data_IF_128151121930
#
_entry.id   IF_128151121930
#
_cell.length_a   1.000
_cell.length_b   1.000
_cell.length_c   1.000
_cell.angle_alpha   90.00
_cell.angle_beta   90.00
_cell.angle_gamma   90.00
#
_symmetry.space_group_name_H-M   'P 1'
#
loop_
_entity.id
_entity.type
_entity.pdbx_description
1 polymer ?
#
# COMPACT_ATOMS: atom_id res chain seq x y z
N UNK A 1 -6.11 -2.61 -36.34
CA UNK A 1 -6.58 -3.59 -35.29
C UNK A 1 -5.77 -4.27 -35.01
N UNK A 2 -5.52 -5.29 -33.57
CA UNK A 2 -4.55 -5.13 -32.58
C UNK A 2 -4.18 -4.43 -32.10
N UNK A 3 -4.60 -3.69 -30.89
CA UNK A 3 -3.87 -3.71 -29.13
C UNK A 3 -4.28 -4.70 -28.23
N UNK A 4 -4.09 -5.95 -28.71
CA UNK A 4 -4.78 -6.62 -27.76
C UNK A 4 -2.99 -7.54 -27.77
N UNK A 5 -2.20 -7.50 -26.96
CA UNK A 5 -1.20 -7.90 -26.10
C UNK A 5 -0.56 -7.41 -25.23
N UNK A 6 -0.87 -6.72 -24.10
CA UNK A 6 -0.11 -7.04 -22.91
C UNK A 6 -0.85 -6.68 -21.05
N UNK A 7 -1.59 -7.67 -21.08
CA UNK A 7 -2.25 -8.31 -19.79
C UNK A 7 -2.79 -9.78 -19.88
N UNK A 8 -2.37 -10.99 -20.87
CA UNK A 8 -1.95 -12.22 -20.66
C UNK A 8 -1.11 -13.05 -19.68
N UNK A 9 -0.64 -13.34 -18.43
CA UNK A 9 -0.55 -14.56 -18.23
C UNK A 9 0.09 -14.15 -16.79
N UNK A 10 -0.73 -13.47 -15.73
CA UNK A 10 -0.44 -13.89 -14.60
C UNK A 10 -0.96 -15.45 -13.93
N UNK A 11 0.41 -16.12 -13.96
CA UNK A 11 0.76 -17.74 -13.41
C UNK A 11 -0.05 -17.36 -11.92
N UNK A 12 -0.93 -18.11 -11.68
CA UNK A 12 -1.37 -18.33 -10.69
C UNK A 12 -0.64 -19.13 -9.65
N UNK A 13 0.12 -20.01 -10.25
CA UNK A 13 1.29 -20.88 -8.92
C UNK A 13 1.97 -19.67 -8.70
N UNK A 14 2.81 -18.91 -9.57
CA UNK A 14 3.61 -18.30 -9.34
C UNK A 14 3.07 -16.73 -8.48
N UNK A 15 1.70 -16.98 -8.53
CA UNK A 15 1.09 -15.34 -7.60
C UNK A 15 0.41 -16.19 -6.12
N UNK A 16 -0.10 -17.81 -6.31
CA UNK A 16 -0.23 -18.37 -5.01
C UNK A 16 1.76 -18.20 -4.21
N UNK A 17 2.77 -18.72 -5.17
CA UNK A 17 3.85 -19.31 -4.22
C UNK A 17 4.48 -17.42 -3.78
N UNK A 18 4.23 -16.74 -4.44
CA UNK A 18 4.66 -15.18 -4.21
C UNK A 18 4.16 -15.07 -2.77
N UNK A 19 2.64 -15.15 -2.77
CA UNK A 19 1.65 -15.42 -1.75
C UNK A 19 2.08 -15.86 -0.30
N UNK A 20 2.77 -17.12 -0.92
CA UNK A 20 3.32 -17.99 0.44
C UNK A 20 4.07 -17.89 1.18
N UNK A 21 4.92 -17.39 0.33
CA UNK A 21 6.43 -16.17 0.47
C UNK A 21 6.59 -14.95 1.59
N UNK A 22 5.02 -14.60 0.71
CA UNK A 22 4.87 -13.37 2.07
C UNK A 22 4.59 -13.77 3.31
N UNK A 23 3.89 -14.90 3.55
CA UNK A 23 3.32 -15.24 4.71
C UNK A 23 4.51 -15.67 5.70
N UNK A 24 5.35 -16.36 4.90
CA UNK A 24 7.12 -17.10 5.50
C UNK A 24 7.57 -15.79 5.46
N UNK A 25 7.58 -14.97 4.89
CA UNK A 25 8.61 -13.79 5.63
C UNK A 25 8.07 -13.00 6.55
N UNK A 26 6.68 -12.73 7.15
CA UNK A 26 5.95 -11.86 7.69
C UNK A 26 6.27 -12.61 8.72
N UNK A 27 5.66 -14.33 9.09
CA UNK A 27 6.13 -15.01 10.43
C UNK A 27 7.43 -14.78 10.61
N UNK A 28 8.75 -14.66 9.90
CA UNK A 28 10.35 -14.75 10.25
C UNK A 28 10.53 -13.56 10.79
N UNK A 29 9.59 -12.65 10.56
CA UNK A 29 10.17 -10.82 10.49
C UNK A 29 9.25 -11.49 12.18
N UNK A 30 8.38 -11.39 12.36
CA UNK A 30 7.57 -11.47 13.61
C UNK A 30 8.18 -12.14 14.98
N UNK A 31 8.84 -13.13 14.30
CA UNK A 31 9.45 -14.11 15.22
C UNK A 31 10.84 -13.77 15.57
N UNK A 32 11.34 -12.87 15.10
CA UNK A 32 12.28 -11.75 15.53
C UNK A 32 12.36 -10.74 15.77
N UNK A 33 10.94 -9.95 16.16
CA UNK A 33 10.50 -8.94 17.09
C UNK A 33 10.33 -9.74 18.52
N UNK A 34 9.85 -8.51 19.18
CA UNK A 34 9.90 -8.82 21.03
C UNK A 34 8.13 -9.37 20.64
N UNK A 35 8.14 -9.93 21.45
CA UNK A 35 6.41 -10.91 21.26
C UNK A 35 5.27 -9.61 21.49
N UNK A 36 5.25 -8.75 22.15
CA UNK A 36 4.43 -7.24 22.10
C UNK A 36 4.62 -7.07 20.79
N UNK A 37 5.40 -6.79 20.04
CA UNK A 37 5.69 -6.23 18.72
C UNK A 37 4.69 -7.06 17.47
N UNK A 38 5.34 -8.17 17.88
CA UNK A 38 5.32 -9.55 17.00
C UNK A 38 3.67 -9.19 16.45
N UNK A 39 2.99 -9.48 18.03
CA UNK A 39 1.37 -9.86 17.78
C UNK A 39 0.98 -8.70 17.51
N UNK A 40 1.18 -7.20 18.15
CA UNK A 40 1.00 -6.05 16.81
C UNK A 40 0.60 -5.74 15.97
N UNK A 41 1.97 -6.24 15.09
CA UNK A 41 2.15 -6.48 13.34
C UNK A 41 1.02 -7.67 12.83
N UNK A 42 1.11 -8.67 13.93
CA UNK A 42 0.10 -9.68 13.05
C UNK A 42 -1.14 -9.24 13.06
N UNK A 43 -2.11 -8.62 14.24
CA UNK A 43 -3.45 -7.68 14.09
C UNK A 43 -3.13 -7.07 13.29
N UNK A 44 -2.17 -6.09 12.81
CA UNK A 44 -2.27 -5.08 11.45
C UNK A 44 -2.16 -5.86 10.33
N UNK A 45 -1.28 -6.72 9.78
CA UNK A 45 -1.15 -7.10 8.79
C UNK A 45 -2.57 -8.26 8.64
N UNK A 46 -3.19 -8.69 9.51
CA UNK A 46 -4.42 -9.45 9.49
C UNK A 46 -5.00 -8.20 9.08
N UNK A 47 -5.65 -7.52 9.60
CA UNK A 47 -6.59 -6.17 9.35
C UNK A 47 -6.38 -5.59 7.73
N UNK A 48 -4.94 -5.28 7.53
CA UNK A 48 -4.64 -4.61 5.92
C UNK A 48 -5.02 -5.74 5.23
N UNK A 49 -4.96 -6.79 5.27
CA UNK A 49 -5.23 -8.01 4.06
C UNK A 49 -6.77 -8.28 4.05
N UNK A 50 -7.47 -8.38 5.30
CA UNK A 50 -8.71 -9.18 5.12
C UNK A 50 -9.75 -8.25 5.15
N UNK A 51 -9.91 -7.11 6.50
CA UNK A 51 -10.61 -5.93 7.11
C UNK A 51 -10.62 -5.36 5.71
N UNK A 52 -9.85 -4.28 5.75
CA UNK A 52 -9.79 -2.99 5.43
C UNK A 52 -9.71 -2.94 3.68
N UNK A 53 -9.43 -4.14 2.44
CA UNK A 53 -10.54 -4.61 1.53
C UNK A 53 -11.82 -4.88 1.41
N UNK A 54 -12.29 -5.03 2.32
CA UNK A 54 -13.61 -5.63 2.63
C UNK A 54 -14.84 -4.05 2.81
N UNK A 55 -14.10 -3.78 3.79
CA UNK A 55 -14.36 -2.26 4.30
C UNK A 55 -14.58 -1.17 3.20
N UNK A 56 -13.40 -1.25 2.26
CA UNK A 56 -13.42 -0.44 1.08
C UNK A 56 -14.67 -0.93 -0.04
N UNK A 57 -14.63 -2.06 -0.35
CA UNK A 57 -15.49 -2.85 -1.62
C UNK A 57 -16.99 -2.25 -0.84
N UNK A 58 -17.60 -2.34 0.28
CA UNK A 58 -18.71 -2.39 0.56
C UNK A 58 -19.30 -0.83 0.87
N UNK A 59 -18.36 0.46 0.18
CA UNK A 59 -18.87 1.90 0.53
C UNK A 59 -19.48 1.69 -0.98
N UNK A 60 -20.31 2.88 -0.88
CA UNK A 60 -21.07 2.98 -2.02
C UNK A 60 -19.92 3.90 -3.38
N UNK A 61 -19.04 4.42 -2.64
CA UNK A 61 -18.06 5.24 -3.14
C UNK A 61 -16.54 4.75 -2.37
N UNK A 62 -15.73 4.05 -3.24
CA UNK A 62 -14.64 3.21 -2.52
C UNK A 62 -13.92 4.74 -2.10
N UNK A 63 -12.97 4.24 -0.55
CA UNK A 63 -12.67 6.01 -0.28
C UNK A 63 -11.72 5.14 1.16
N UNK A 64 -11.07 5.92 1.43
CA UNK A 64 -10.45 5.46 2.82
C UNK A 64 -10.94 6.49 3.71
N UNK A 65 -11.07 6.08 5.02
CA UNK A 65 -11.28 6.94 6.21
C UNK A 65 -10.02 6.98 6.98
N UNK A 66 -9.95 8.55 7.92
CA UNK A 66 -8.90 8.91 8.67
C UNK A 66 -8.42 7.81 9.48
N UNK A 67 -8.97 7.03 10.38
CA UNK A 67 -9.04 6.10 11.43
C UNK A 67 -8.24 4.79 10.28
N UNK A 68 -8.33 4.63 9.45
CA UNK A 68 -7.74 3.46 8.54
C UNK A 68 -6.48 4.08 8.06
N UNK A 69 -6.88 5.25 7.70
CA UNK A 69 -5.47 5.62 7.00
C UNK A 69 -3.89 5.81 8.28
N UNK A 70 -4.59 6.84 9.15
CA UNK A 70 -3.32 6.36 10.46
C UNK A 70 -3.23 4.51 11.30
N UNK A 71 -4.33 3.84 10.70
CA UNK A 71 -4.44 2.72 10.78
C UNK A 71 -3.22 1.86 9.86
N UNK A 72 -2.96 1.62 8.69
CA UNK A 72 -2.26 1.66 7.91
C UNK A 72 -1.05 2.38 8.06
N UNK A 73 -1.08 3.61 8.51
CA UNK A 73 0.12 4.23 8.49
C UNK A 73 0.99 3.67 9.73
N UNK A 74 0.58 3.17 10.81
CA UNK A 74 1.06 2.12 11.96
C UNK A 74 1.54 1.30 11.66
N UNK A 75 0.45 0.02 10.64
CA UNK A 75 1.15 -0.47 10.12
C UNK A 75 2.22 -0.92 8.83
N UNK A 76 2.41 0.09 8.09
CA UNK A 76 3.21 0.04 7.10
C UNK A 76 4.68 0.78 7.93
N UNK A 77 4.78 1.62 9.56
CA UNK A 77 5.95 1.83 9.98
C UNK A 77 6.25 0.77 10.83
N UNK A 78 5.30 -0.20 11.39
CA UNK A 78 5.65 -1.34 12.23
C UNK A 78 6.40 -2.70 11.26
N UNK A 79 6.39 -2.67 10.08
CA UNK A 79 7.10 -3.06 8.96
C UNK A 79 8.38 -2.63 8.82
N UNK A 80 8.81 -1.22 8.46
CA UNK A 80 9.84 -0.85 8.09
C UNK A 80 10.55 0.20 9.35
N UNK A 81 11.32 0.44 9.10
CA UNK A 81 12.05 1.66 9.97
C UNK A 81 10.64 2.68 10.64
N UNK A 82 10.69 2.77 12.08
CA UNK A 82 9.63 2.87 12.68
C UNK A 82 9.95 4.97 13.06
N UNK A 83 8.75 5.86 12.28
CA UNK A 83 8.89 7.06 12.42
C UNK A 83 7.78 7.58 13.06
N UNK A 84 7.77 8.34 14.13
CA UNK A 84 6.93 8.48 14.64
C UNK A 84 6.44 9.83 14.40
N UNK A 85 7.17 11.03 13.70
CA UNK A 85 6.77 12.24 13.03
C UNK A 85 5.86 12.10 12.06
N UNK A 86 6.31 11.10 10.97
CA UNK A 86 4.93 10.32 9.91
C UNK A 86 3.19 9.97 10.12
N UNK A 87 3.33 9.18 11.93
CA UNK A 87 2.19 8.87 12.08
C UNK A 87 1.36 10.38 12.68
N UNK A 88 2.12 11.09 13.33
CA UNK A 88 1.29 12.26 13.40
C UNK A 88 1.07 13.24 12.56
N UNK A 89 1.98 13.69 11.78
CA UNK A 89 1.48 14.25 10.45
C UNK A 89 0.24 13.91 10.20
N UNK A 90 -0.17 11.78 9.73
CA UNK A 90 -0.94 11.90 8.76
C UNK A 90 -2.32 12.08 9.71
N UNK A 91 -1.83 11.60 10.90
CA UNK A 91 -3.10 12.10 12.27
C UNK A 91 -3.73 13.95 12.07
N UNK A 92 -2.79 14.30 11.03
CA UNK A 92 -3.07 15.92 10.98
C UNK A 92 -3.64 16.29 9.74
N UNK A 93 -4.16 15.12 9.16
CA UNK A 93 -5.25 15.51 7.82
C UNK A 93 -6.56 15.49 8.64
N UNK A 94 -7.10 16.69 7.43
CA UNK A 94 -8.88 16.57 7.91
C UNK A 94 -9.89 15.23 7.40
N UNK A 95 -10.67 14.69 8.27
CA UNK A 95 -11.68 14.00 7.67
C UNK A 95 -11.91 13.93 6.35
N UNK A 96 -12.69 14.88 6.00
CA UNK A 96 -12.75 15.15 4.71
C UNK A 96 -12.60 15.16 3.82
N UNK A 97 -10.64 15.52 3.97
CA UNK A 97 -9.80 15.89 2.61
C UNK A 97 -9.45 14.37 2.68
N UNK A 98 -9.21 13.46 3.66
CA UNK A 98 -8.69 11.86 3.55
C UNK A 98 -10.01 11.10 2.56
N UNK A 99 -11.21 11.52 2.56
CA UNK A 99 -12.42 10.63 1.91
C UNK A 99 -12.03 11.13 0.80
N UNK A 100 -12.19 12.52 0.58
CA UNK A 100 -12.36 13.17 -0.82
C UNK A 100 -10.92 12.95 -1.89
N UNK A 101 -9.75 13.21 -1.42
CA UNK A 101 -8.94 12.69 -1.51
C UNK A 101 -8.99 10.82 -2.48
N UNK A 102 -9.03 10.13 -1.59
CA UNK A 102 -9.10 9.13 -1.44
C UNK A 102 -10.14 8.24 -2.59
N UNK A 103 -11.55 8.69 -2.93
CA UNK A 103 -12.88 8.80 -3.79
C UNK A 103 -11.80 9.10 -4.92
N UNK A 104 -11.38 10.34 -5.44
CA UNK A 104 -10.72 10.58 -6.46
C UNK A 104 -9.34 9.64 -6.93
N UNK A 105 -9.00 9.17 -6.13
CA UNK A 105 -7.69 8.63 -6.80
C UNK A 105 -8.39 6.69 -6.94
N UNK A 106 -9.42 6.73 -5.98
CA UNK A 106 -9.86 5.32 -7.05
C UNK A 106 -10.54 5.97 -8.02
N UNK A 107 -11.04 6.60 -8.40
CA UNK A 107 -12.02 7.01 -9.47
C UNK A 107 -11.05 7.31 -10.77
N UNK A 108 -9.61 7.89 -10.86
CA UNK A 108 -8.57 7.80 -11.67
C UNK A 108 -7.79 6.24 -11.87
N UNK A 109 -8.98 5.09 -11.56
CA UNK A 109 -8.21 3.93 -11.72
C UNK A 109 -8.75 3.22 -13.27
N UNK A 110 -8.31 2.73 -14.29
CA UNK A 110 -6.92 2.31 -13.86
C UNK A 110 -5.74 3.07 -14.22
N UNK A 111 -6.12 4.44 -14.07
CA UNK A 111 -4.56 4.84 -14.49
C UNK A 111 -3.85 6.02 -12.89
N UNK A 112 -3.23 4.53 -11.77
CA UNK A 112 -2.48 4.62 -11.14
C UNK A 112 -1.59 5.84 -10.89
N UNK A 113 -0.86 6.66 -12.10
CA UNK A 113 -0.12 8.05 -11.59
C UNK A 113 -1.12 9.06 -11.11
N UNK A 114 -1.85 9.18 -11.82
CA UNK A 114 -3.20 10.04 -11.25
C UNK A 114 -3.86 9.84 -10.30
N UNK A 115 -3.83 8.39 -9.76
CA UNK A 115 -4.52 7.71 -8.21
C UNK A 115 -3.95 8.22 -7.37
N UNK A 116 -2.13 8.14 -7.60
CA UNK A 116 -0.88 8.49 -6.63
C UNK A 116 -1.16 9.79 -6.20
N UNK A 117 -0.75 10.30 -7.44
CA UNK A 117 -1.08 12.26 -7.33
C UNK A 117 -2.05 12.74 -6.69
N UNK A 118 -3.58 12.08 -6.62
CA UNK A 118 -4.35 12.20 -5.50
C UNK A 118 -4.52 12.25 -4.15
N UNK A 119 -3.34 10.87 -4.14
CA UNK A 119 -3.84 10.51 -2.53
C UNK A 119 -2.27 11.26 -1.88
N UNK A 120 -1.31 12.25 -3.05
CA UNK A 120 0.20 12.54 -1.87
C UNK A 120 -0.36 14.12 -2.09
N UNK A 121 -1.21 14.49 -2.05
CA UNK A 121 -2.15 15.94 -1.41
C UNK A 121 -2.18 15.68 0.16
N UNK A 122 -2.38 14.20 0.54
CA UNK A 122 -2.43 14.02 1.97
C UNK A 122 -1.04 14.30 2.82
N UNK A 123 -0.71 14.63 3.92
CA UNK A 123 0.57 14.90 4.68
C UNK A 123 0.68 13.31 5.06
N UNK A 124 2.08 13.27 5.15
CA UNK A 124 3.25 12.14 5.34
C UNK A 124 2.42 10.98 4.23
N UNK A 125 1.95 10.84 3.41
CA UNK A 125 1.23 10.22 2.23
C UNK A 125 2.22 10.41 0.77
N UNK A 126 3.20 9.86 0.54
CA UNK A 126 3.92 9.41 -0.24
C UNK A 126 3.66 8.52 -1.03
N UNK A 127 4.22 8.24 -2.37
CA UNK A 127 3.87 6.87 -3.76
C UNK A 127 3.97 5.67 -3.04
N UNK A 128 4.61 5.56 -1.78
CA UNK A 128 4.93 3.97 -1.16
C UNK A 128 3.57 4.01 -0.15
N UNK A 129 2.84 4.92 0.30
CA UNK A 129 2.14 4.88 1.15
C UNK A 129 0.38 4.97 0.22
N UNK A 130 0.96 5.82 -0.78
CA UNK A 130 -0.21 5.73 -1.36
C UNK A 130 -0.66 4.28 -2.33
N UNK A 131 0.46 3.68 -2.53
CA UNK A 131 0.24 2.45 -3.43
C UNK A 131 -0.11 1.34 -2.31
N UNK A 132 -0.10 1.68 -1.09
CA UNK A 132 -1.06 0.44 -0.08
C UNK A 132 -2.10 0.61 -0.05
N UNK A 133 -2.76 2.18 -0.06
CA UNK A 133 -4.26 2.30 -0.22
C UNK A 133 -4.86 2.22 -1.33
N UNK A 134 -4.09 2.55 -2.55
CA UNK A 134 -4.58 1.86 -4.07
C UNK A 134 -4.99 0.45 -3.70
N UNK A 135 -3.70 -0.47 -2.79
CA UNK A 135 -3.58 -1.82 -2.88
C UNK A 135 -4.44 -2.75 -2.35
N UNK A 136 -5.32 -2.18 -1.02
CA UNK A 136 -6.14 -2.13 -0.37
C UNK A 136 -7.74 -1.82 -1.09
N UNK A 137 -7.42 -1.01 -1.52
CA UNK A 137 -8.94 -0.24 -2.44
C UNK A 137 -9.17 -1.15 -4.22
N UNK A 138 -8.28 -1.46 -4.77
CA UNK A 138 -8.28 -1.91 -5.73
C UNK A 138 -7.22 -3.00 -5.89
N UNK A 139 -6.60 -4.29 -5.01
CA UNK A 139 -6.25 -5.52 -5.66
C UNK A 139 -5.85 -5.61 -6.43
N UNK A 140 -6.73 -5.90 -7.71
CA UNK A 140 -6.65 -6.34 -9.14
C UNK A 140 -6.06 -5.75 -9.99
N UNK A 141 -5.63 -4.09 -9.52
CA UNK A 141 -5.31 -3.14 -10.31
C UNK A 141 -4.24 -2.16 -9.47
N UNK A 142 -3.40 -2.71 -8.37
CA UNK A 142 -2.62 -1.78 -7.64
C UNK A 142 -1.83 -2.90 -7.14
N UNK A 143 -0.45 -2.90 -6.88
CA UNK A 143 0.65 -3.54 -5.62
C UNK A 143 0.82 -2.87 -4.95
N UNK A 144 1.19 -3.41 -3.88
CA UNK A 144 1.82 -2.47 -2.63
C UNK A 144 3.58 -2.61 -2.86
N UNK A 145 3.91 -1.12 -3.13
CA UNK A 145 5.30 -0.61 -3.10
C UNK A 145 5.95 -0.22 -1.89
N UNK A 146 6.55 -1.86 -1.07
CA UNK A 146 6.94 -1.78 -0.14
C UNK A 146 8.62 -1.03 0.15
N UNK A 147 8.63 -0.09 1.06
CA UNK A 147 9.93 0.58 0.84
C UNK A 147 11.42 -0.67 1.10
N UNK A 148 11.17 -1.44 1.19
CA UNK A 148 11.92 -2.97 1.61
C UNK A 148 12.44 -3.39 0.08
N UNK A 149 11.43 -3.67 -0.32
CA UNK A 149 11.53 -4.48 -1.89
C UNK A 149 12.82 -3.58 -2.89
N UNK A 150 12.10 -2.27 -2.59
CA UNK A 150 12.92 -1.58 -3.52
C UNK A 150 14.75 -1.28 -3.28
N UNK A 151 14.77 -1.56 -2.25
CA UNK A 151 16.38 -2.14 -1.78
C UNK A 151 16.74 -3.12 -2.03
N UNK A 152 16.12 -4.01 -2.22
CA UNK A 152 16.48 -5.46 -2.71
C UNK A 152 16.97 -6.05 -4.27
N UNK A 153 16.81 -4.83 -4.97
CA UNK A 153 17.16 -4.40 -6.70
C UNK A 153 18.78 -4.64 -6.93
N UNK A 154 19.29 -5.21 -7.17
CA UNK A 154 20.96 -5.00 -7.24
C UNK A 154 20.84 -4.25 -8.34
N UNK A 155 21.68 -2.60 -8.46
CA UNK A 155 21.72 -1.89 -9.45
C UNK A 155 21.16 -0.29 -9.13
N UNK A 156 20.49 0.12 -8.30
CA UNK A 156 19.49 0.64 -7.72
C UNK A 156 20.16 1.57 -6.52
N UNK A 157 21.14 2.44 -6.81
CA UNK A 157 21.39 3.70 -5.82
C UNK A 157 22.20 4.93 -6.84
N UNK A 158 22.20 5.82 -6.32
CA UNK A 158 21.07 6.92 -5.33
C UNK A 158 19.57 7.01 -6.15
N UNK A 159 18.53 6.71 -5.95
CA UNK A 159 17.14 6.69 -6.53
C UNK A 159 16.82 7.68 -5.78
N UNK A 160 16.58 8.94 -7.31
CA UNK A 160 15.52 10.00 -7.47
C UNK A 160 14.05 9.35 -6.83
N UNK A 161 13.13 9.90 -6.08
CA UNK A 161 12.08 9.56 -5.88
C UNK A 161 10.80 10.59 -6.97
N UNK A 162 11.11 10.23 -8.27
CA UNK A 162 10.33 10.98 -8.99
C UNK A 162 9.11 10.12 -9.58
N UNK A 163 7.89 10.69 -10.34
CA UNK A 163 6.31 9.92 -10.63
C UNK A 163 6.91 8.84 -11.81
N UNK A 164 8.00 9.23 -13.02
CA UNK A 164 8.53 8.13 -13.94
C UNK A 164 8.81 7.02 -13.37
N UNK A 165 9.80 6.77 -12.23
CA UNK A 165 10.16 5.43 -11.92
C UNK A 165 9.05 4.54 -11.52
N UNK A 166 7.41 5.19 -11.37
CA UNK A 166 6.34 4.39 -10.70
C UNK A 166 5.90 3.43 -11.60
N UNK A 167 6.55 4.03 -13.35
CA UNK A 167 5.69 3.30 -14.38
C UNK A 167 6.47 2.51 -15.08
N UNK A 168 7.83 1.64 -14.92
CA UNK A 168 8.49 0.74 -14.94
C UNK A 168 8.17 -0.95 -13.92
N UNK A 169 7.46 -0.80 -13.17
CA UNK A 169 6.97 -2.17 -12.23
C UNK A 169 5.73 -2.52 -12.80
#
# INVERSE_FOLDING_TARGET
MEMEKFVVNVDFQKWANVLKLYKEGMKIKIDKMKIEKGKELNTLDSWFQNELPVAIQEREEKHITKPELCKLMKWKLSRGKFRPRLQQMVESNPEELVVSASKKAFKCIPNLKKAVEELTVLKAVGPATASAVLAAGAPEHAAFMADESMQALPGLQPLQYTVGFYLQG
#
